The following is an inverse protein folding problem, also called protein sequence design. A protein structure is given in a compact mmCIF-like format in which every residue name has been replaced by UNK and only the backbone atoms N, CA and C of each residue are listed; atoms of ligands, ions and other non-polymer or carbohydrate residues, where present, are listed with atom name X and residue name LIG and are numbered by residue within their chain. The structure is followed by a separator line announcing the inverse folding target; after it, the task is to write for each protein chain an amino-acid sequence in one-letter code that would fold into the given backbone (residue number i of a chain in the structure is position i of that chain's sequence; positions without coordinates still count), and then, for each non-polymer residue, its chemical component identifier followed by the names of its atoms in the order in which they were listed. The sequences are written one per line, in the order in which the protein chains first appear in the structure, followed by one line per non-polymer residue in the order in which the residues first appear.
data_IF_711901237113
#
_entry.id   IF_711901237113
#
_cell.length_a   1.000
_cell.length_b   1.000
_cell.length_c   1.000
_cell.angle_alpha   90.00
_cell.angle_beta   90.00
_cell.angle_gamma   90.00
#
_symmetry.space_group_name_H-M   'P 1'
#
loop_
_entity.id
_entity.type
_entity.pdbx_description
1 polymer ?
#
# COMPACT_ATOMS: atom_id res chain seq x y z
N UNK A 1 -23.28 -20.39 -13.96
CA UNK A 1 -23.25 -19.00 -13.83
C UNK A 1 -23.69 -18.17 -12.83
N UNK A 2 -24.55 -18.45 -11.53
CA UNK A 2 -25.23 -17.73 -10.64
C UNK A 2 -24.95 -17.79 -9.23
N UNK A 3 -23.52 -18.89 -8.98
CA UNK A 3 -22.82 -18.79 -7.97
C UNK A 3 -20.92 -17.93 -7.89
N UNK A 4 -20.67 -17.32 -9.29
CA UNK A 4 -19.87 -16.30 -9.32
C UNK A 4 -20.24 -15.19 -9.03
N UNK A 5 -21.56 -14.72 -9.31
CA UNK A 5 -22.22 -13.44 -9.00
C UNK A 5 -22.68 -12.86 -7.38
N UNK A 6 -23.05 -14.89 -6.80
CA UNK A 6 -23.16 -14.17 -5.35
C UNK A 6 -21.74 -14.04 -4.75
N UNK A 7 -20.60 -14.97 -5.12
CA UNK A 7 -19.40 -14.57 -4.52
C UNK A 7 -18.84 -13.35 -4.62
N UNK A 8 -18.84 -12.81 -5.92
CA UNK A 8 -18.30 -11.31 -5.96
C UNK A 8 -19.64 -10.50 -5.90
N UNK A 9 -20.52 -10.46 -5.35
CA UNK A 9 -21.32 -9.59 -4.38
C UNK A 9 -20.96 -9.29 -3.10
N UNK A 10 -20.12 -10.73 -2.60
CA UNK A 10 -20.84 -10.72 -1.08
C UNK A 10 -18.70 -10.02 -0.98
N UNK A 11 -17.82 -10.50 -1.88
CA UNK A 11 -16.54 -10.02 -1.94
C UNK A 11 -16.94 -8.58 -1.83
N UNK A 12 -17.75 -7.73 -2.54
CA UNK A 12 -17.70 -6.68 -2.51
C UNK A 12 -18.06 -5.79 -1.07
N UNK A 13 -19.19 -6.47 -1.31
CA UNK A 13 -19.75 -6.31 0.27
C UNK A 13 -19.17 -5.95 1.47
N UNK A 14 -18.13 -7.26 1.34
CA UNK A 14 -17.12 -7.17 2.74
C UNK A 14 -16.06 -6.18 2.78
N UNK A 15 -15.76 -5.88 0.96
CA UNK A 15 -14.54 -4.77 0.99
C UNK A 15 -15.41 -3.13 1.19
N UNK A 16 -16.23 -2.72 0.73
CA UNK A 16 -17.28 -1.54 0.66
C UNK A 16 -17.11 -1.75 2.49
N UNK A 17 -17.60 -2.51 3.77
CA UNK A 17 -17.43 -2.87 5.18
C UNK A 17 -16.46 -2.74 5.41
N UNK A 18 -15.02 -3.00 4.98
CA UNK A 18 -13.79 -2.56 5.30
C UNK A 18 -13.17 -1.47 5.07
N UNK A 19 -13.69 -1.17 3.42
CA UNK A 19 -13.25 0.72 3.44
C UNK A 19 -13.62 1.23 4.26
N UNK A 20 -15.09 1.36 4.76
CA UNK A 20 -15.92 2.09 5.46
C UNK A 20 -15.15 2.29 6.70
N UNK A 21 -15.06 0.87 7.57
CA UNK A 21 -14.63 0.87 8.71
C UNK A 21 -13.07 1.39 8.88
N UNK A 22 -12.27 1.06 7.45
CA UNK A 22 -10.67 1.94 7.45
C UNK A 22 -10.86 3.72 7.34
N UNK A 23 -12.29 4.19 6.62
CA UNK A 23 -12.60 5.61 6.60
C UNK A 23 -12.59 5.92 7.83
N UNK A 24 -13.84 5.32 9.02
CA UNK A 24 -13.79 5.64 10.00
C UNK A 24 -12.88 5.77 11.31
N UNK A 25 -11.66 3.92 10.74
CA UNK A 25 -10.58 4.09 12.42
C UNK A 25 -9.21 4.95 11.73
N UNK A 26 -9.28 5.58 10.43
CA UNK A 26 -8.44 6.25 9.87
C UNK A 26 -9.19 8.04 10.54
N UNK A 27 -10.46 8.11 10.29
CA UNK A 27 -11.05 9.39 10.67
C UNK A 27 -10.18 10.17 11.62
N UNK A 28 -10.16 9.91 13.24
CA UNK A 28 -9.41 10.66 13.75
C UNK A 28 -7.45 10.92 13.34
N UNK A 29 -7.21 9.91 12.88
CA UNK A 29 -5.73 10.59 12.24
C UNK A 29 -5.96 11.03 10.54
N UNK A 30 -7.22 11.15 10.20
CA UNK A 30 -7.38 11.80 8.93
C UNK A 30 -7.60 13.60 9.86
N UNK A 31 -7.83 13.97 10.67
CA UNK A 31 -7.75 15.58 11.33
C UNK A 31 -6.50 15.82 11.76
N UNK A 32 -5.61 14.56 12.28
CA UNK A 32 -4.57 14.67 12.46
C UNK A 32 -3.24 14.94 11.51
N UNK A 33 -3.59 13.91 10.63
CA UNK A 33 -2.80 14.01 9.16
C UNK A 33 -3.25 15.22 7.93
N UNK A 34 -4.40 16.21 8.48
CA UNK A 34 -4.61 17.21 7.77
C UNK A 34 -4.00 17.74 8.10
N UNK A 35 -4.45 18.31 9.14
CA UNK A 35 -3.70 19.47 9.98
C UNK A 35 -2.12 19.82 10.04
N UNK A 36 -1.41 18.97 9.42
CA UNK A 36 0.04 18.35 9.23
C UNK A 36 -0.11 18.26 7.72
N UNK A 37 0.06 18.99 6.65
CA UNK A 37 -0.13 19.10 5.48
C UNK A 37 1.12 17.97 4.48
N UNK A 38 0.87 16.49 5.37
CA UNK A 38 1.24 15.34 4.62
C UNK A 38 0.52 14.62 4.03
N UNK A 39 -0.67 14.57 2.60
CA UNK A 39 -1.18 13.92 2.17
C UNK A 39 -0.61 13.16 0.89
N UNK A 40 0.60 13.04 1.53
CA UNK A 40 1.68 11.85 1.17
C UNK A 40 1.61 10.24 1.11
N UNK A 41 0.85 9.82 2.23
CA UNK A 41 1.14 8.89 2.62
C UNK A 41 -0.01 7.68 1.75
N UNK A 42 0.72 7.23 0.93
CA UNK A 42 -0.31 6.51 -0.25
C UNK A 42 -0.44 5.17 0.66
N UNK A 43 -1.35 4.38 0.81
CA UNK A 43 -1.79 2.98 1.45
C UNK A 43 -3.13 2.65 0.13
N UNK A 44 -2.29 1.44 -0.46
CA UNK A 44 -3.23 0.90 -1.73
C UNK A 44 -3.94 -0.54 -1.18
N UNK A 45 -5.40 0.00 -1.30
CA UNK A 45 -6.20 -1.48 -1.06
C UNK A 45 -6.46 -2.06 -1.84
N UNK A 46 -6.71 -3.60 -1.83
CA UNK A 46 -7.22 -4.39 -2.44
C UNK A 46 -8.01 -3.81 -4.17
N UNK A 47 -7.58 -3.56 -5.35
CA UNK A 47 -7.54 -3.06 -6.10
C UNK A 47 -7.49 -3.48 -7.58
N UNK A 48 -8.12 -3.08 -8.86
CA UNK A 48 -7.59 -3.11 -9.91
C UNK A 48 -6.55 -2.83 -10.91
N UNK A 49 -6.19 -2.61 -11.72
CA UNK A 49 -5.22 -2.15 -12.93
C UNK A 49 -4.83 -0.81 -12.16
N UNK A 50 -6.37 0.29 -12.49
CA UNK A 50 -5.83 1.42 -12.33
C UNK A 50 -5.27 1.71 -10.63
N UNK A 51 -5.67 0.89 -9.46
CA UNK A 51 -5.06 1.17 -8.29
C UNK A 51 -3.38 0.93 -8.19
N UNK A 52 -3.42 -0.41 -9.30
CA UNK A 52 -1.85 -0.26 -9.51
C UNK A 52 -0.88 0.86 -10.56
N UNK A 53 -1.57 1.31 -11.28
CA UNK A 53 -1.13 2.35 -12.13
C UNK A 53 -0.69 3.35 -11.37
N UNK A 54 -1.74 3.82 -10.39
CA UNK A 54 -1.12 5.01 -9.31
C UNK A 54 -0.15 4.28 -8.15
N UNK A 55 -0.09 3.15 -8.16
CA UNK A 55 0.88 2.72 -6.66
C UNK A 55 2.31 2.62 -7.47
N UNK A 56 2.26 1.86 -7.95
CA UNK A 56 3.57 2.02 -9.18
C UNK A 56 3.72 3.93 -9.42
N UNK A 57 3.58 4.31 -10.03
CA UNK A 57 3.88 5.72 -10.16
C UNK A 57 4.32 6.42 -8.77
N UNK A 58 3.69 6.68 -7.76
CA UNK A 58 4.62 6.52 -6.33
C UNK A 58 5.74 5.70 -6.29
N UNK A 59 5.45 4.45 -6.31
CA UNK A 59 6.89 3.78 -5.82
C UNK A 59 7.92 4.28 -6.79
N UNK A 60 7.75 4.16 -8.03
CA UNK A 60 8.80 4.59 -9.04
C UNK A 60 9.57 6.02 -8.71
N UNK A 61 8.67 7.30 -8.13
CA UNK A 61 9.15 8.16 -7.73
C UNK A 61 9.88 8.30 -6.35
N UNK A 62 9.19 7.17 -5.34
CA UNK A 62 10.21 7.29 -4.18
C UNK A 62 11.71 6.54 -4.43
N UNK A 63 11.79 5.82 -5.35
CA UNK A 63 12.98 5.23 -5.82
C UNK A 63 13.70 6.11 -6.56
N UNK A 64 13.57 7.60 -7.18
CA UNK A 64 14.69 8.52 -7.27
C UNK A 64 14.65 9.71 -6.09
N UNK A 65 13.54 9.29 -5.15
CA UNK A 65 14.41 10.28 -3.73
C UNK A 65 13.32 11.44 -3.85
N UNK A 66 12.17 11.73 -4.84
CA UNK A 66 11.64 12.84 -5.13
C UNK A 66 10.75 12.44 -3.55
N UNK A 67 10.04 11.47 -2.95
CA UNK A 67 9.37 11.25 -2.05
C UNK A 67 9.84 10.96 -0.72
N UNK A 68 9.63 11.31 0.41
CA UNK A 68 10.09 11.03 1.70
C UNK A 68 9.01 10.26 2.41
N UNK A 69 8.21 9.80 1.96
CA UNK A 69 6.96 9.03 2.71
C UNK A 69 6.68 7.37 2.31
N UNK A 70 6.60 6.94 3.17
CA UNK A 70 6.31 5.29 2.97
C UNK A 70 5.36 4.74 2.03
N UNK A 71 5.52 4.16 1.09
CA UNK A 71 4.93 3.21 0.62
C UNK A 71 3.87 1.84 1.34
N UNK A 72 2.61 1.70 1.00
CA UNK A 72 2.09 0.53 2.19
C UNK A 72 0.95 -0.14 0.84
N UNK A 73 1.34 -1.37 1.48
CA UNK A 73 -0.11 -2.36 0.74
C UNK A 73 -0.95 -2.76 2.02
N UNK A 74 -2.75 -3.10 1.88
CA UNK A 74 -3.55 -3.46 2.87
C UNK A 74 -3.32 -5.00 1.74
N UNK A 75 -2.57 -5.66 2.63
CA UNK A 75 -2.58 -6.83 2.23
C UNK A 75 -3.79 -8.17 2.82
N UNK A 76 -4.76 -7.72 2.46
CA UNK A 76 -6.43 -8.52 2.83
C UNK A 76 -6.79 -9.68 2.05
N UNK A 77 -6.34 -10.81 2.65
CA UNK A 77 -6.63 -11.90 2.23
C UNK A 77 -5.85 -12.54 1.54
N UNK A 78 -4.57 -11.90 1.55
CA UNK A 78 -3.12 -12.11 0.38
C UNK A 78 -3.13 -11.69 -0.93
N UNK A 79 -3.82 -10.53 -0.87
CA UNK A 79 -4.62 -9.88 -2.64
C UNK A 79 -2.69 -10.21 -3.05
N UNK A 80 -1.64 -8.90 -2.52
CA UNK A 80 -0.75 -8.85 -2.98
C UNK A 80 0.24 -9.54 -2.98
N UNK A 81 -0.18 -10.81 -2.44
CA UNK A 81 0.71 -11.55 -2.28
C UNK A 81 1.92 -11.99 -4.09
N UNK A 82 1.25 -12.10 -5.18
CA UNK A 82 1.71 -11.95 -6.70
C UNK A 82 2.34 -11.09 -6.82
N UNK A 83 2.54 -9.94 -6.51
CA UNK A 83 2.97 -8.64 -6.59
C UNK A 83 4.04 -8.26 -5.75
N UNK A 84 4.01 -9.17 -4.11
CA UNK A 84 5.51 -9.41 -3.60
C UNK A 84 5.87 -10.29 -4.31
N UNK A 85 5.99 -11.30 -4.77
CA UNK A 85 6.61 -12.34 -5.90
C UNK A 85 7.28 -12.05 -6.96
N UNK A 86 6.62 -10.69 -7.13
CA UNK A 86 7.18 -10.11 -8.55
C UNK A 86 8.34 -9.36 -7.98
N UNK A 87 8.04 -8.49 -7.09
CA UNK A 87 9.32 -7.65 -6.87
C UNK A 87 10.55 -8.68 -6.25
N UNK A 88 10.21 -9.19 -5.18
CA UNK A 88 11.52 -10.30 -4.72
C UNK A 88 11.96 -11.17 -5.95
N UNK A 89 11.16 -11.76 -7.42
CA UNK A 89 12.04 -12.01 -8.40
C UNK A 89 12.62 -10.97 -9.10
N UNK A 90 12.08 -9.86 -9.46
CA UNK A 90 12.71 -8.58 -9.88
C UNK A 90 14.36 -8.19 -8.96
N UNK A 91 14.00 -8.35 -7.86
CA UNK A 91 15.27 -8.43 -7.20
C UNK A 91 16.43 -9.41 -7.33
N UNK A 92 15.59 -10.65 -7.49
CA UNK A 92 16.49 -11.76 -7.86
C UNK A 92 17.87 -11.87 -9.17
N UNK A 93 16.45 -10.99 -9.80
CA UNK A 93 16.73 -11.01 -11.41
C UNK A 93 17.94 -9.70 -11.48
N UNK A 94 18.23 -9.14 -10.39
CA UNK A 94 19.15 -7.75 -10.13
C UNK A 94 18.41 -6.42 -10.90
N UNK A 95 16.92 -6.51 -11.44
CA UNK A 95 16.01 -5.62 -12.19
C UNK A 95 15.44 -4.70 -10.91
N UNK A 96 15.64 -5.30 -9.52
CA UNK A 96 15.71 -4.16 -8.57
C UNK A 96 16.63 -4.20 -7.49
N UNK A 97 16.87 -3.17 -6.71
CA UNK A 97 17.59 -3.02 -5.92
C UNK A 97 16.79 -3.37 -4.16
N UNK A 98 17.64 -4.19 -3.65
CA UNK A 98 16.33 -4.62 -2.47
C UNK A 98 16.17 -3.68 -1.27
N UNK A 99 16.72 -2.59 -0.92
CA UNK A 99 16.15 -0.89 -0.55
C UNK A 99 14.58 -0.47 -1.07
N UNK A 100 14.73 -1.17 -2.79
CA UNK A 100 13.17 -0.28 -2.86
C UNK A 100 12.10 -1.34 -2.84
N UNK A 101 12.48 -2.56 -2.53
CA UNK A 101 11.52 -3.74 -2.01
C UNK A 101 11.48 -3.80 -0.90
N UNK A 102 12.17 -3.16 0.37
CA UNK A 102 12.25 -3.22 1.65
C UNK A 102 11.52 -1.66 2.15
N UNK A 103 11.69 -1.10 1.37
CA UNK A 103 10.46 0.45 0.62
C UNK A 103 8.95 -0.13 1.28
N UNK A 104 8.65 -1.23 1.16
CA UNK A 104 7.02 -1.50 0.76
C UNK A 104 6.84 -1.70 1.85
N UNK A 105 6.23 -1.20 2.56
CA UNK A 105 5.48 -1.19 3.69
C UNK A 105 3.81 -2.46 3.87
N UNK A 106 3.79 -3.35 4.42
CA UNK A 106 2.93 -4.38 4.29
C UNK A 106 2.51 -4.92 5.16
N UNK A 107 1.09 -5.21 5.56
CA UNK A 107 0.37 -5.62 6.85
C UNK A 107 -1.35 -6.23 6.41
N UNK A 108 -1.46 -7.18 6.66
CA UNK A 108 -3.20 -7.21 6.52
C UNK A 108 -3.96 -7.22 7.67
N UNK A 109 -3.27 -6.22 8.49
CA UNK A 109 -4.08 -5.61 9.83
C UNK A 109 -4.03 -4.09 9.11
N UNK A 110 -5.34 -3.68 9.59
CA UNK A 110 -4.97 -1.96 9.44
C UNK A 110 -3.88 -0.74 10.32
N UNK A 111 -4.36 -1.11 11.79
CA UNK A 111 -3.77 -1.06 12.82
C UNK A 111 -2.33 -0.95 12.88
N UNK A 112 -1.67 -2.22 12.65
CA UNK A 112 -0.14 -2.84 12.47
C UNK A 112 0.21 -1.88 11.14
N UNK A 113 -0.42 -1.91 10.18
CA UNK A 113 -0.09 -1.45 8.88
C UNK A 113 0.24 0.52 9.51
N UNK A 114 -0.46 1.20 9.76
CA UNK A 114 -0.60 2.08 10.20
C UNK A 114 0.27 2.68 11.32
N UNK A 115 0.48 1.93 11.93
CA UNK A 115 1.71 2.23 13.52
C UNK A 115 3.53 2.06 12.54
N UNK A 116 3.51 0.77 11.73
CA UNK A 116 4.51 0.78 10.71
C UNK A 116 5.05 2.10 9.73
N UNK A 117 3.58 2.48 9.19
CA UNK A 117 3.82 3.79 8.49
C UNK A 117 4.23 5.03 9.77
N UNK A 118 3.88 5.39 10.97
CA UNK A 118 3.88 6.36 11.57
C UNK A 118 5.57 6.16 11.91
N UNK A 119 5.74 4.75 11.92
CA UNK A 119 7.26 4.67 13.07
C UNK A 119 8.15 4.42 11.52
N UNK A 120 7.85 5.24 10.22
CA UNK A 120 8.65 4.85 9.04
C UNK A 120 9.77 6.01 9.41
N UNK A 121 10.95 5.62 8.73
CA UNK A 121 11.90 6.54 8.93
C UNK A 121 12.51 6.11 7.19
N UNK A 122 12.55 7.41 6.62
CA UNK A 122 13.52 7.44 5.19
C UNK A 122 14.59 6.78 5.44
N UNK A 123 15.49 5.47 5.11
CA UNK A 123 16.63 5.53 4.76
C UNK A 123 17.30 5.57 3.83
N UNK A 124 17.11 6.37 2.90
CA UNK A 124 17.74 6.90 1.63
C UNK A 124 18.99 7.56 1.75
N UNK A 125 20.26 7.29 1.76
CA UNK A 125 21.31 7.59 1.33
C UNK A 125 21.00 8.37 0.10
N UNK A 126 20.74 9.52 0.22
CA UNK A 126 21.17 10.20 -1.68
C UNK A 126 22.29 9.69 -2.42
N UNK A 127 22.11 9.11 -3.47
CA UNK A 127 23.24 8.39 -4.25
C UNK A 127 23.71 9.69 -5.30
N UNK A 128 23.75 10.79 -4.97
CA UNK A 128 23.68 11.96 -5.75
C UNK A 128 23.95 13.40 -4.72
#
# INVERSE_FOLDING_TARGET
MAEGTAKQSAFIDGYNELHKALQDLAAPYFEEIAHNKRQDDFIALPGGPGTMEEWFEVYTWAQVGYLDHPIALLNVNNYYQPLLTYLDHAVAEGFLHQQYRDMVIIDADPQTLLDKIIAYQPDYKKKW
#
